data_IF_090166502530
#
_entry.id   IF_090166502530
#
_cell.length_a   1.000
_cell.length_b   1.000
_cell.length_c   1.000
_cell.angle_alpha   90.00
_cell.angle_beta   90.00
_cell.angle_gamma   90.00
#
_symmetry.space_group_name_H-M   'P 1'
#
loop_
_entity.id
_entity.type
_entity.pdbx_description
1 polymer ?
#
# COMPACT_ATOMS: atom_id res chain seq x y z
N UNK A 1 -10.61 -10.27 35.34
CA UNK A 1 -10.55 -10.25 34.29
C UNK A 1 -11.22 -11.20 33.43
N UNK A 2 -12.03 -11.23 32.74
CA UNK A 2 -12.44 -12.45 31.19
C UNK A 2 -11.23 -11.72 30.07
N UNK A 3 -10.24 -12.66 29.55
CA UNK A 3 -9.70 -12.47 28.61
C UNK A 3 -11.17 -12.36 27.19
N UNK A 4 -11.00 -11.18 26.72
CA UNK A 4 -12.23 -11.08 25.46
C UNK A 4 -11.34 -11.98 24.33
N UNK A 5 -12.12 -12.68 24.10
CA UNK A 5 -11.55 -13.89 22.56
C UNK A 5 -11.63 -12.99 21.49
N UNK A 6 -9.96 -13.00 21.46
CA UNK A 6 -9.75 -12.03 19.61
C UNK A 6 -10.28 -13.17 18.74
N UNK A 7 -10.81 -12.34 17.93
CA UNK A 7 -10.61 -13.21 16.64
C UNK A 7 -9.68 -13.65 15.61
N UNK A 8 -9.60 -15.21 15.06
CA UNK A 8 -8.78 -15.11 14.66
C UNK A 8 -7.75 -14.06 13.55
N UNK A 9 -8.77 -13.32 13.04
CA UNK A 9 -8.27 -12.36 12.21
C UNK A 9 -7.87 -11.33 13.31
N UNK A 10 -8.39 -10.56 13.87
CA UNK A 10 -7.98 -9.86 14.82
C UNK A 10 -6.44 -10.35 15.00
N UNK A 11 -6.07 -11.77 15.80
CA UNK A 11 -5.35 -11.85 15.87
C UNK A 11 -3.63 -11.59 15.14
N UNK A 12 -4.18 -12.32 13.59
CA UNK A 12 -3.23 -12.49 12.72
C UNK A 12 -2.84 -10.63 12.02
N UNK A 13 -3.38 -9.80 12.61
CA UNK A 13 -3.26 -8.29 11.86
C UNK A 13 -3.02 -7.73 12.88
N UNK A 14 -3.06 -7.94 14.43
CA UNK A 14 -2.70 -6.95 15.51
C UNK A 14 -1.28 -6.70 15.04
N UNK A 15 -0.20 -7.24 15.43
CA UNK A 15 1.22 -6.84 15.05
C UNK A 15 1.69 -6.82 13.79
N UNK A 16 0.77 -6.84 12.69
CA UNK A 16 1.38 -6.74 11.12
C UNK A 16 2.01 -5.26 11.10
N UNK A 17 1.71 -4.47 11.65
CA UNK A 17 2.78 -3.00 11.35
C UNK A 17 4.03 -2.99 12.32
N UNK A 18 4.27 -3.63 13.12
CA UNK A 18 4.87 -4.32 13.97
C UNK A 18 5.94 -5.58 13.62
N UNK A 19 5.94 -5.66 12.10
CA UNK A 19 6.40 -6.77 11.32
C UNK A 19 7.92 -6.02 10.82
N UNK A 20 9.26 -6.40 11.75
CA UNK A 20 10.32 -6.15 11.45
C UNK A 20 11.07 -6.31 9.77
N UNK A 21 10.37 -7.33 8.79
CA UNK A 21 10.40 -7.53 7.91
C UNK A 21 9.60 -6.57 6.64
N UNK A 22 8.43 -6.07 7.35
CA UNK A 22 7.73 -5.20 6.73
C UNK A 22 8.25 -3.73 6.60
N UNK A 23 8.76 -3.41 7.78
CA UNK A 23 9.69 -1.98 8.44
C UNK A 23 10.84 -2.15 7.55
N UNK A 24 11.46 -3.26 7.02
CA UNK A 24 12.95 -3.14 6.02
C UNK A 24 12.64 -2.99 5.03
N UNK A 25 11.36 -3.38 4.75
CA UNK A 25 10.72 -3.67 2.92
C UNK A 25 9.85 -1.91 3.17
N UNK A 26 9.06 -1.54 4.19
CA UNK A 26 8.94 0.16 3.72
C UNK A 26 10.10 0.84 3.59
N UNK A 27 11.35 0.99 4.19
CA UNK A 27 12.44 1.64 4.13
C UNK A 27 13.18 1.46 2.76
N UNK A 28 13.47 -0.20 2.46
CA UNK A 28 14.08 0.16 1.10
C UNK A 28 13.12 0.92 0.03
N UNK A 29 11.90 0.55 -0.15
CA UNK A 29 10.63 1.26 -0.87
C UNK A 29 10.96 2.43 -1.03
N UNK A 30 10.90 3.36 0.46
CA UNK A 30 11.17 4.65 0.39
C UNK A 30 12.38 5.56 -0.54
N UNK A 31 13.69 4.60 -0.36
CA UNK A 31 14.83 4.61 -0.56
C UNK A 31 14.88 4.77 -2.10
N UNK A 32 14.41 3.52 -2.88
CA UNK A 32 14.35 2.83 -4.14
C UNK A 32 13.39 3.97 -4.99
N UNK A 33 12.21 4.85 -4.19
CA UNK A 33 11.01 5.57 -4.71
C UNK A 33 11.83 6.68 -4.61
N UNK A 34 12.52 7.30 -3.66
CA UNK A 34 13.39 8.58 -3.82
C UNK A 34 14.67 8.26 -4.88
N UNK A 35 15.29 6.86 -5.66
CA UNK A 35 16.06 7.07 -6.14
C UNK A 35 15.30 7.47 -7.96
N UNK A 36 14.28 6.28 -7.70
CA UNK A 36 13.55 6.93 -9.03
C UNK A 36 12.83 8.16 -9.32
N UNK A 37 12.33 8.91 -8.29
CA UNK A 37 12.03 10.13 -9.02
C UNK A 37 13.11 10.87 -8.72
N UNK A 38 14.22 11.15 -8.70
CA UNK A 38 15.47 11.98 -8.90
C UNK A 38 16.20 11.26 -10.40
N UNK A 39 15.77 10.05 -11.45
CA UNK A 39 16.19 9.54 -11.85
C UNK A 39 17.91 8.84 -11.77
N UNK A 40 17.96 8.49 -10.61
CA UNK A 40 19.29 8.00 -10.15
C UNK A 40 18.91 6.44 -10.80
N UNK A 41 19.85 5.22 -10.39
CA UNK A 41 19.95 4.31 -10.68
C UNK A 41 18.89 3.64 -9.28
N UNK A 42 17.51 2.77 -9.71
CA UNK A 42 17.19 2.00 -7.98
C UNK A 42 16.73 0.39 -8.92
N UNK A 43 16.47 0.14 -8.19
CA UNK A 43 16.67 -1.67 -8.08
C UNK A 43 15.50 -2.23 -6.85
N UNK A 44 14.72 -2.64 -7.08
CA UNK A 44 13.69 -3.24 -5.79
C UNK A 44 14.08 -4.91 -6.65
N UNK A 45 14.41 -5.82 -6.02
CA UNK A 45 14.30 -7.49 -6.23
C UNK A 45 13.10 -7.68 -6.88
N UNK A 46 12.80 -9.33 -7.48
CA UNK A 46 11.33 -9.09 -7.98
C UNK A 46 10.62 -10.01 -6.33
N UNK A 47 11.72 -10.46 -5.41
CA UNK A 47 10.84 -11.42 -3.86
C UNK A 47 10.50 -10.00 -3.32
N UNK A 48 11.45 -8.47 -3.45
CA UNK A 48 10.64 -7.48 -2.52
C UNK A 48 9.74 -6.77 -3.30
N UNK A 49 9.25 -6.56 -4.28
CA UNK A 49 8.40 -6.40 -4.76
C UNK A 49 6.89 -7.18 -4.74
N UNK A 50 7.43 -8.54 -4.54
CA UNK A 50 6.21 -9.34 -4.66
C UNK A 50 6.19 -9.53 -3.23
N UNK A 51 6.94 -9.78 -2.24
CA UNK A 51 6.54 -9.29 -0.76
C UNK A 51 5.93 -7.88 -0.20
N UNK A 52 6.16 -6.80 -1.03
CA UNK A 52 5.42 -5.41 -0.75
C UNK A 52 4.21 -5.54 -1.28
N UNK A 53 3.70 -6.45 -2.63
CA UNK A 53 2.24 -5.95 -2.95
C UNK A 53 1.27 -7.29 -1.81
N UNK A 54 2.29 -8.38 -1.28
CA UNK A 54 1.30 -9.30 -0.25
C UNK A 54 1.09 -8.60 1.17
N UNK A 55 2.32 -7.71 1.79
CA UNK A 55 1.71 -6.87 2.47
C UNK A 55 1.13 -5.67 2.14
N UNK A 56 0.77 -5.08 1.11
CA UNK A 56 -0.27 -4.57 0.94
C UNK A 56 -1.91 -5.17 0.98
N UNK A 57 -1.70 -5.90 0.28
CA UNK A 57 -3.25 -6.65 0.40
C UNK A 57 -3.43 -7.07 1.80
N UNK A 58 -2.56 -7.95 2.45
CA UNK A 58 -2.37 -8.06 4.44
C UNK A 58 -3.25 -7.04 4.87
N UNK A 59 -2.59 -6.08 4.64
CA UNK A 59 -2.80 -4.42 5.45
C UNK A 59 -4.11 -3.95 5.12
N UNK A 60 -4.19 -3.89 3.79
CA UNK A 60 -5.98 -3.56 3.33
C UNK A 60 -7.16 -4.47 3.68
N UNK A 61 -6.77 -5.20 4.44
CA UNK A 61 -7.61 -6.71 4.68
C UNK A 61 -7.46 -6.47 6.52
N UNK A 62 -6.82 -5.72 6.73
CA UNK A 62 -7.18 -5.86 8.15
C UNK A 62 -8.24 -5.21 8.87
N UNK A 63 -8.58 -6.55 10.15
CA UNK A 63 -9.50 -6.16 10.87
C UNK A 63 -8.99 -6.10 12.05
N UNK A 64 -9.00 -5.02 12.87
CA UNK A 64 -8.60 -4.61 13.96
C UNK A 64 -9.57 -3.82 14.61
N UNK A 65 -10.20 -3.86 15.33
CA UNK A 65 -11.35 -3.00 16.22
C UNK A 65 -10.86 -1.55 16.76
N UNK A 66 -9.60 -1.28 16.33
CA UNK A 66 -8.88 0.17 16.57
C UNK A 66 -8.74 0.65 15.19
N UNK A 67 -9.28 0.22 14.16
CA UNK A 67 -9.21 0.72 12.96
C UNK A 67 -7.91 1.56 12.39
N UNK A 68 -6.70 0.85 13.03
CA UNK A 68 -5.58 1.26 12.44
C UNK A 68 -5.09 2.09 11.64
N UNK A 69 -5.64 3.43 11.00
CA UNK A 69 -5.68 3.84 9.83
C UNK A 69 -3.87 4.06 9.39
N UNK A 70 -2.66 3.57 10.69
CA UNK A 70 -1.64 3.10 9.81
C UNK A 70 -1.65 2.17 9.14
N UNK A 71 -2.44 0.70 9.16
CA UNK A 71 -2.37 0.01 8.65
C UNK A 71 -2.62 0.35 7.18
N UNK A 72 -3.77 0.40 6.96
CA UNK A 72 -4.41 0.96 5.79
C UNK A 72 -3.58 2.23 5.11
N UNK A 73 -3.20 3.12 5.66
CA UNK A 73 -2.64 4.34 4.85
C UNK A 73 -1.14 3.70 4.71
N UNK A 74 -0.17 2.28 4.95
CA UNK A 74 0.73 1.80 5.02
C UNK A 74 0.51 0.84 3.44
N UNK A 75 -0.41 -0.28 3.35
CA UNK A 75 -1.11 -0.08 2.41
C UNK A 75 -1.47 0.57 0.73
N UNK A 76 -2.05 1.86 1.07
CA UNK A 76 -2.30 2.83 0.26
C UNK A 76 -0.39 3.14 -0.23
N UNK A 77 0.56 3.44 0.99
CA UNK A 77 1.95 4.26 0.27
C UNK A 77 2.28 3.13 -0.72
N UNK A 78 2.47 1.24 -0.22
CA UNK A 78 2.60 0.29 -0.85
C UNK A 78 2.18 0.23 -1.87
N UNK A 79 0.99 1.06 -2.71
CA UNK A 79 0.49 0.65 -3.80
C UNK A 79 0.82 1.71 -4.66
N UNK A 80 0.75 2.96 -4.19
CA UNK A 80 0.62 4.07 -4.80
C UNK A 80 2.39 4.34 -5.40
N UNK A 81 3.64 4.10 -4.69
CA UNK A 81 4.60 3.99 -4.82
C UNK A 81 5.14 3.09 -6.08
N UNK A 82 4.48 1.57 -6.01
CA UNK A 82 4.85 0.52 -6.62
C UNK A 82 4.13 1.15 -8.21
N UNK A 83 2.72 1.39 -8.08
CA UNK A 83 2.19 1.80 -9.39
C UNK A 83 2.63 2.66 -10.46
N UNK A 84 3.46 3.86 -9.85
CA UNK A 84 4.18 4.78 -10.27
C UNK A 84 5.52 4.53 -10.33
N UNK A 85 6.23 3.48 -10.28
CA UNK A 85 7.51 3.23 -10.53
C UNK A 85 7.39 1.76 -11.40
N UNK A 86 6.32 1.44 -11.26
CA UNK A 86 6.33 0.13 -12.47
C UNK A 86 4.95 -0.28 -13.17
N UNK A 87 4.76 1.15 -13.77
CA UNK A 87 3.03 1.33 -14.17
C UNK A 87 2.62 0.30 -15.54
N UNK A 88 3.49 -1.04 -16.17
CA UNK A 88 3.33 -1.95 -16.82
C UNK A 88 3.18 -3.26 -16.21
N UNK A 89 3.32 -3.40 -15.26
CA UNK A 89 3.29 -4.50 -14.49
C UNK A 89 2.04 -4.68 -14.18
N UNK A 90 1.49 -6.62 -14.31
CA UNK A 90 0.19 -6.85 -14.35
C UNK A 90 -0.11 -7.18 -12.84
N UNK A 91 0.77 -7.65 -12.19
CA UNK A 91 0.55 -8.43 -10.45
C UNK A 91 0.52 -6.46 -9.80
N UNK A 92 1.25 -5.62 -10.18
CA UNK A 92 1.03 -4.26 -9.11
C UNK A 92 -0.27 -3.80 -9.40
N UNK A 93 -0.63 -3.65 -10.46
CA UNK A 93 -2.31 -3.11 -11.41
C UNK A 93 -3.30 -3.60 -11.11
N UNK A 94 -3.48 -5.38 -10.26
CA UNK A 94 -4.50 -6.13 -9.75
C UNK A 94 -4.05 -5.96 -8.36
N UNK A 95 -3.02 -6.05 -7.49
CA UNK A 95 -3.21 -5.88 -6.36
C UNK A 95 -3.68 -4.39 -6.46
N UNK A 96 -2.99 -3.32 -6.74
CA UNK A 96 -3.44 -1.97 -6.59
C UNK A 96 -4.84 -1.93 -6.68
N UNK A 97 -5.52 -2.69 -7.10
CA UNK A 97 -7.41 -2.27 -7.53
C UNK A 97 -7.85 -3.32 -6.37
N UNK A 98 -7.27 -4.02 -6.06
CA UNK A 98 -7.64 -5.05 -4.63
C UNK A 98 -7.75 -4.03 -4.13
N UNK A 99 -6.64 -3.75 -3.43
CA UNK A 99 -6.36 -2.35 -2.32
C UNK A 99 -7.34 -1.14 -2.03
N UNK A 100 -7.54 -0.22 -3.33
CA UNK A 100 -8.21 0.73 -3.76
C UNK A 100 -9.64 0.48 -3.14
N UNK A 101 -10.04 -0.87 -4.02
CA UNK A 101 -11.78 -1.70 -3.81
C UNK A 101 -12.03 -1.98 -2.22
N UNK A 102 -10.68 -1.68 -1.69
CA UNK A 102 -11.22 -2.56 -0.45
C UNK A 102 -11.16 -1.31 0.62
N UNK A 103 -10.95 -0.18 0.13
CA UNK A 103 -11.52 0.89 0.74
C UNK A 103 -12.12 2.05 0.51
N UNK A 104 -12.88 1.20 -0.80
CA UNK A 104 -13.79 2.34 -1.28
C UNK A 104 -13.13 3.77 -2.22
N UNK A 105 -11.90 3.89 -2.08
CA UNK A 105 -11.05 4.79 -2.76
C UNK A 105 -10.83 4.69 -3.74
N UNK A 106 -11.43 4.60 -4.94
CA UNK A 106 -11.59 4.90 -6.12
C UNK A 106 -11.34 6.27 -6.63
N UNK A 107 -10.43 6.91 -8.05
CA UNK A 107 -10.72 7.87 -8.57
C UNK A 107 -11.98 7.88 -9.29
N UNK A 108 -13.00 9.45 -9.47
CA UNK A 108 -13.85 9.43 -10.37
C UNK A 108 -13.65 8.71 -11.34
N UNK A 109 -14.22 8.03 -12.25
CA UNK A 109 -14.12 6.90 -13.27
C UNK A 109 -14.63 8.07 -14.31
N UNK A 110 -13.97 8.58 -15.43
CA UNK A 110 -14.76 9.05 -16.80
C UNK A 110 -14.23 8.20 -17.64
N UNK A 111 -15.52 7.50 -18.53
CA UNK A 111 -15.50 6.21 -19.26
C UNK A 111 -14.77 4.75 -18.76
N UNK A 112 -13.72 4.21 -19.56
CA UNK A 112 -13.41 3.09 -19.42
C UNK A 112 -11.75 3.16 -18.77
N UNK A 113 -11.24 4.67 -19.15
CA UNK A 113 -9.52 4.39 -18.50
C UNK A 113 -9.48 5.32 -17.27
N UNK A 114 -8.76 4.62 -16.57
CA UNK A 114 -8.26 5.45 -15.05
C UNK A 114 -7.56 6.44 -15.51
N UNK A 115 -7.94 7.94 -15.14
CA UNK A 115 -7.55 8.82 -15.40
C UNK A 115 -6.49 8.82 -13.56
N UNK A 116 -4.82 8.75 -14.12
CA UNK A 116 -3.96 8.32 -12.77
C UNK A 116 -4.03 9.54 -12.15
N UNK A 117 -4.54 9.95 -11.26
CA UNK A 117 -4.31 11.16 -10.14
C UNK A 117 -4.73 10.57 -9.23
N UNK A 118 -3.50 10.20 -8.08
CA UNK A 118 -4.06 9.68 -6.78
C UNK A 118 -4.52 10.89 -6.01
N UNK A 119 -5.51 11.07 -5.00
CA UNK A 119 -5.92 11.72 -4.12
C UNK A 119 -4.93 12.58 -3.73
N UNK A 120 -4.22 11.77 -2.98
CA UNK A 120 -3.04 13.15 -2.68
C UNK A 120 -1.99 13.53 -3.37
N UNK A 121 -2.27 13.40 -4.78
CA UNK A 121 -1.79 13.99 -6.09
C UNK A 121 -2.17 15.52 -6.06
N UNK A 122 -3.65 15.24 -5.97
CA UNK A 122 -4.86 16.21 -6.25
C UNK A 122 -4.67 17.45 -4.95
N UNK A 123 -4.90 16.73 -3.98
CA UNK A 123 -4.94 17.43 -2.48
C UNK A 123 -2.96 17.97 -2.27
N UNK A 124 -2.40 17.44 -2.73
CA UNK A 124 -0.91 18.31 -2.83
C UNK A 124 -0.67 19.59 -3.67
N UNK A 125 -1.46 19.40 -5.06
CA UNK A 125 -1.00 20.77 -6.28
C UNK A 125 -2.16 21.37 -5.29
N UNK A 126 -3.44 21.35 -4.77
CA UNK A 126 -4.30 22.13 -4.13
C UNK A 126 -3.74 23.07 -3.16
N UNK A 127 -2.54 22.36 -2.32
CA UNK A 127 -2.12 23.56 -1.54
C UNK A 127 -0.95 24.39 -1.49
N UNK A 128 -0.51 24.78 -3.02
CA UNK A 128 0.61 25.18 -3.79
C UNK A 128 -0.66 25.89 -4.56
#
# INVERSE_FOLDING_TARGET
>A
MPQQEKRLGEYLYEYLENDDYLRKLMSILSKQYGCWLFHLDWKLTGKQKHDLLRFADLLAKSINKKGDSRQKNSALKIVATLSKMYPNDPEVSLITNEVLTSFNNFLPRQGQSYTLVPTIEQLWNEAL
#
